data_IF_503546972034
#
_entry.id   IF_503546972034
#
_cell.length_a   1.000
_cell.length_b   1.000
_cell.length_c   1.000
_cell.angle_alpha   90.00
_cell.angle_beta   90.00
_cell.angle_gamma   90.00
#
_symmetry.space_group_name_H-M   'P 1'
#
loop_
_entity.id
_entity.type
_entity.pdbx_description
1 polymer ?
#
# COMPACT_ATOMS: atom_id res chain seq x y z
N UNK A 1 -21.56 43.46 -37.19
CA UNK A 1 -20.61 42.81 -37.67
C UNK A 1 -19.37 42.24 -36.25
N UNK A 2 -18.77 43.38 -36.13
CA UNK A 2 -17.66 43.54 -35.14
C UNK A 2 -18.34 43.21 -34.06
N UNK A 3 -19.04 43.72 -33.16
CA UNK A 3 -19.72 43.35 -32.22
C UNK A 3 -20.03 41.72 -31.59
N UNK A 4 -20.42 41.25 -33.46
CA UNK A 4 -20.48 39.61 -33.00
C UNK A 4 -19.32 38.64 -32.71
N UNK A 5 -18.29 39.09 -33.61
CA UNK A 5 -16.93 38.59 -33.68
C UNK A 5 -16.23 39.04 -32.44
N UNK A 6 -16.08 39.81 -31.70
CA UNK A 6 -15.56 40.43 -30.27
C UNK A 6 -16.13 40.01 -29.61
N UNK A 7 -17.65 39.62 -29.38
CA UNK A 7 -17.94 38.40 -28.60
C UNK A 7 -17.65 37.20 -28.52
N UNK A 8 -17.37 36.69 -30.04
CA UNK A 8 -17.33 35.18 -30.26
C UNK A 8 -15.56 34.96 -29.66
N UNK A 9 -14.83 36.21 -30.09
CA UNK A 9 -13.18 36.42 -28.96
C UNK A 9 -13.45 36.36 -28.11
N UNK A 10 -13.82 37.36 -26.95
CA UNK A 10 -14.43 36.76 -25.94
C UNK A 10 -14.66 35.25 -25.30
N UNK A 11 -15.55 34.95 -25.75
CA UNK A 11 -15.96 33.25 -25.15
C UNK A 11 -14.78 32.22 -25.43
N UNK A 12 -13.74 32.49 -26.30
CA UNK A 12 -12.59 31.26 -26.85
C UNK A 12 -11.76 31.96 -25.72
N UNK A 13 -11.47 33.34 -25.33
CA UNK A 13 -10.06 33.39 -24.88
C UNK A 13 -10.89 33.12 -23.22
N UNK A 14 -12.63 33.28 -22.39
CA UNK A 14 -12.35 33.05 -21.35
C UNK A 14 -12.71 31.04 -21.56
N UNK A 15 -12.61 30.63 -21.98
CA UNK A 15 -12.70 29.08 -22.43
C UNK A 15 -11.21 28.86 -22.28
N UNK A 16 -10.00 29.23 -22.94
CA UNK A 16 -8.41 29.73 -23.13
C UNK A 16 -8.47 29.39 -21.61
N UNK A 17 -8.66 31.17 -21.06
CA UNK A 17 -8.44 30.97 -19.01
C UNK A 17 -8.85 29.50 -18.52
N UNK A 18 -10.15 29.07 -18.23
CA UNK A 18 -9.96 28.05 -18.09
C UNK A 18 -9.80 26.88 -17.97
N UNK A 19 -9.40 26.26 -19.33
CA UNK A 19 -8.21 25.16 -19.17
C UNK A 19 -7.09 25.67 -18.95
N UNK A 20 -5.99 27.00 -19.12
CA UNK A 20 -5.18 27.10 -18.51
C UNK A 20 -5.14 26.63 -16.42
N UNK A 21 -6.17 27.50 -16.41
CA UNK A 21 -6.53 27.45 -15.14
C UNK A 21 -6.16 26.01 -14.57
N UNK A 22 -6.88 24.81 -15.15
CA UNK A 22 -7.06 23.43 -15.06
C UNK A 22 -5.83 23.35 -15.04
N UNK A 23 -4.88 23.59 -16.43
CA UNK A 23 -3.65 22.47 -16.43
C UNK A 23 -2.42 23.84 -15.23
N UNK A 24 -3.25 24.26 -14.69
CA UNK A 24 -1.99 24.78 -13.70
C UNK A 24 -2.25 24.14 -12.20
N UNK A 25 -3.24 23.60 -12.05
CA UNK A 25 -3.82 22.64 -10.59
C UNK A 25 -3.35 21.15 -10.84
N UNK A 26 -3.64 20.78 -12.03
CA UNK A 26 -3.69 18.93 -12.28
C UNK A 26 -2.25 18.65 -11.92
N UNK A 27 -0.90 19.50 -12.21
CA UNK A 27 0.74 18.85 -11.91
C UNK A 27 0.25 18.98 -10.46
N UNK A 28 0.15 19.65 -9.64
CA UNK A 28 0.07 19.83 -8.05
C UNK A 28 -0.37 18.38 -7.51
N UNK A 29 -1.83 18.33 -7.87
CA UNK A 29 -2.42 17.24 -7.22
C UNK A 29 -1.89 15.94 -8.22
N UNK A 30 -1.29 15.94 -8.99
CA UNK A 30 -0.25 14.75 -9.21
C UNK A 30 0.58 14.45 -8.52
N UNK A 31 2.00 15.60 -8.14
CA UNK A 31 2.69 15.40 -7.18
C UNK A 31 2.19 14.97 -5.51
N UNK A 32 0.93 15.49 -5.29
CA UNK A 32 0.71 15.25 -4.23
C UNK A 32 0.85 13.79 -4.12
N UNK A 33 -0.49 12.98 -5.29
CA UNK A 33 -0.67 11.95 -5.25
C UNK A 33 0.35 10.64 -5.71
N UNK A 34 1.70 11.36 -6.61
CA UNK A 34 2.77 10.60 -6.46
C UNK A 34 3.53 10.31 -4.96
N UNK A 35 3.52 11.65 -4.04
CA UNK A 35 3.72 11.25 -2.68
C UNK A 35 3.08 10.10 -2.02
N UNK A 36 1.78 10.57 -2.02
CA UNK A 36 1.21 9.14 -1.20
C UNK A 36 1.54 7.97 -1.82
N UNK A 37 1.47 7.63 -3.29
CA UNK A 37 1.40 6.32 -3.77
C UNK A 37 3.12 6.09 -3.23
N UNK A 38 3.73 6.82 -3.24
CA UNK A 38 5.32 6.48 -2.19
C UNK A 38 5.65 6.07 -1.25
N UNK A 39 4.55 6.52 -0.22
CA UNK A 39 4.32 6.61 1.10
C UNK A 39 3.41 5.23 1.40
N UNK A 40 2.93 4.81 0.51
CA UNK A 40 2.01 3.67 0.28
C UNK A 40 3.18 2.19 -0.12
N UNK A 41 4.20 2.56 -0.89
CA UNK A 41 4.60 1.69 -1.26
C UNK A 41 5.82 1.34 -0.40
N UNK A 42 6.53 2.52 0.39
CA UNK A 42 7.18 2.23 1.36
C UNK A 42 6.62 1.51 2.80
N UNK A 43 5.39 1.32 3.22
CA UNK A 43 4.83 0.98 4.17
C UNK A 43 4.52 -0.20 3.73
N UNK A 44 4.18 -1.00 2.65
CA UNK A 44 4.08 -2.22 1.50
C UNK A 44 5.19 -3.15 2.32
N UNK A 45 6.40 -2.21 1.85
CA UNK A 45 7.41 -3.06 1.77
C UNK A 45 8.15 -3.12 3.05
N UNK A 46 7.61 -2.25 4.48
CA UNK A 46 8.16 -2.42 5.03
C UNK A 46 7.33 -3.40 5.70
N UNK A 47 6.32 -4.06 5.95
CA UNK A 47 5.24 -4.29 5.92
C UNK A 47 5.42 -6.15 5.60
N UNK A 48 6.05 -5.91 4.13
CA UNK A 48 6.16 -7.60 3.65
C UNK A 48 8.02 -8.05 4.25
N UNK A 49 8.66 -7.10 5.05
CA UNK A 49 9.46 -7.73 5.48
C UNK A 49 9.09 -8.10 7.21
N UNK A 50 8.19 -7.74 7.92
CA UNK A 50 7.77 -7.87 8.79
C UNK A 50 7.26 -9.18 9.13
N UNK A 51 6.54 -9.41 7.63
CA UNK A 51 5.54 -10.69 7.24
C UNK A 51 6.60 -11.68 7.48
N UNK A 52 7.79 -11.42 6.67
CA UNK A 52 8.83 -12.77 6.24
C UNK A 52 9.54 -12.72 7.77
N UNK A 53 9.30 -11.63 8.37
CA UNK A 53 10.38 -12.03 10.14
C UNK A 53 9.59 -12.94 10.67
N UNK A 54 8.40 -12.63 11.29
CA UNK A 54 7.26 -13.04 11.66
C UNK A 54 7.18 -14.64 11.33
N UNK A 55 6.77 -14.94 9.86
CA UNK A 55 7.13 -16.22 9.19
C UNK A 55 8.11 -17.02 9.72
N UNK A 56 9.24 -16.39 9.87
CA UNK A 56 10.91 -17.21 10.40
C UNK A 56 10.31 -17.42 11.83
N UNK A 57 10.04 -17.05 12.41
CA UNK A 57 10.07 -16.66 14.18
C UNK A 57 9.07 -17.85 14.60
N UNK A 58 7.50 -18.22 14.02
CA UNK A 58 6.67 -19.07 14.03
C UNK A 58 7.42 -20.49 13.75
N UNK A 59 8.18 -20.37 12.57
CA UNK A 59 8.80 -21.67 12.26
C UNK A 59 9.77 -22.01 13.64
N UNK A 60 10.86 -21.28 13.70
CA UNK A 60 11.92 -21.38 14.92
C UNK A 60 10.86 -21.98 15.71
N UNK A 61 10.06 -21.69 16.73
CA UNK A 61 8.87 -21.63 18.18
C UNK A 61 8.02 -23.05 17.69
N UNK A 62 8.16 -23.10 16.67
CA UNK A 62 7.30 -24.65 16.00
C UNK A 62 8.20 -25.59 15.95
N UNK A 63 9.39 -25.51 15.31
CA UNK A 63 10.75 -26.10 15.55
C UNK A 63 11.04 -26.71 17.60
N UNK A 64 11.24 -25.96 17.88
CA UNK A 64 11.32 -25.93 19.68
C UNK A 64 10.24 -26.01 20.68
N UNK A 65 9.07 -26.02 19.84
CA UNK A 65 7.79 -27.12 20.42
C UNK A 65 7.92 -28.14 20.15
N UNK A 66 8.16 -28.92 18.98
CA UNK A 66 7.93 -29.68 18.10
C UNK A 66 9.47 -31.20 19.33
N UNK A 67 10.50 -30.10 19.34
CA UNK A 67 11.66 -30.55 20.17
C UNK A 67 11.01 -30.76 22.13
N UNK A 68 10.72 -29.90 22.67
CA UNK A 68 10.07 -29.90 23.87
C UNK A 68 8.73 -31.24 24.14
N UNK A 69 8.01 -31.53 22.94
CA UNK A 69 6.92 -32.30 22.91
C UNK A 69 7.74 -33.58 23.15
N UNK A 70 8.87 -33.94 21.85
CA UNK A 70 9.91 -35.19 21.89
C UNK A 70 10.45 -35.34 23.37
N UNK A 71 11.20 -34.21 24.30
CA UNK A 71 11.61 -34.34 25.55
C UNK A 71 10.77 -34.95 26.80
N UNK A 72 9.71 -34.45 26.41
CA UNK A 72 8.49 -34.63 27.49
C UNK A 72 7.81 -35.82 27.27
N UNK A 73 8.01 -36.51 26.04
CA UNK A 73 7.97 -38.05 26.02
C UNK A 73 9.08 -39.33 25.97
N UNK A 74 10.63 -38.32 26.08
CA UNK A 74 11.37 -39.45 26.43
C UNK A 74 11.05 -39.35 28.61
N UNK A 75 10.78 -38.37 28.82
CA UNK A 75 10.37 -38.07 30.46
C UNK A 75 9.29 -38.67 30.83
N UNK A 76 8.47 -39.35 30.02
CA UNK A 76 6.75 -40.17 30.38
C UNK A 76 7.86 -41.59 30.18
N UNK A 77 8.97 -41.92 29.45
CA UNK A 77 9.53 -43.37 29.64
C UNK A 77 10.39 -43.31 30.47
N UNK A 78 11.29 -42.49 31.09
CA UNK A 78 12.12 -42.64 32.39
C UNK A 78 11.08 -42.42 33.51
N UNK A 79 10.02 -41.81 33.61
CA UNK A 79 9.22 -42.12 34.52
C UNK A 79 8.39 -43.09 34.64
N UNK A 80 8.49 -44.31 33.90
CA UNK A 80 8.05 -45.52 33.77
C UNK A 80 8.94 -47.09 34.45
N UNK A 81 10.13 -46.14 34.46
CA UNK A 81 11.61 -47.06 34.43
C UNK A 81 12.46 -46.41 36.06
N UNK A 82 11.72 -45.50 36.70
CA UNK A 82 11.82 -44.79 38.26
C UNK A 82 12.20 -45.79 39.10
N UNK A 83 13.51 -46.04 39.70
CA UNK A 83 13.95 -46.93 40.41
C UNK A 83 13.58 -47.03 41.91
N UNK A 84 13.16 -45.74 41.66
CA UNK A 84 12.37 -45.42 43.15
C UNK A 84 11.95 -44.04 43.29
N UNK A 85 11.24 -43.46 44.23
CA UNK A 85 10.19 -42.55 45.04
C UNK A 85 10.89 -41.37 44.53
N UNK A 86 12.35 -41.20 45.00
CA UNK A 86 13.06 -39.79 44.71
C UNK A 86 13.44 -39.74 43.15
N UNK A 87 13.49 -40.67 42.47
CA UNK A 87 13.93 -40.37 41.06
C UNK A 87 12.74 -40.16 40.29
N UNK A 88 11.54 -40.78 40.74
CA UNK A 88 10.67 -40.27 39.94
C UNK A 88 10.20 -38.48 40.28
N UNK A 89 10.15 -38.25 41.57
CA UNK A 89 9.72 -37.19 41.86
C UNK A 89 10.41 -36.01 41.37
N UNK A 90 11.76 -36.26 41.21
CA UNK A 90 12.86 -35.47 40.10
C UNK A 90 12.33 -35.36 38.72
N UNK A 91 12.34 -36.90 38.10
CA UNK A 91 11.84 -37.07 36.75
C UNK A 91 10.61 -36.06 36.54
N UNK A 92 9.55 -36.12 37.50
CA UNK A 92 8.44 -35.59 37.19
C UNK A 92 8.18 -33.97 37.45
N UNK A 93 9.26 -33.49 38.14
CA UNK A 93 9.17 -32.20 38.67
C UNK A 93 9.90 -31.61 36.95
N UNK A 94 10.98 -32.47 36.37
CA UNK A 94 11.78 -31.90 35.13
C UNK A 94 10.74 -32.02 33.97
N UNK A 95 9.58 -33.03 34.33
CA UNK A 95 8.52 -33.34 33.00
C UNK A 95 7.23 -31.70 33.35
N UNK A 96 7.16 -31.80 34.26
CA UNK A 96 6.39 -30.65 34.79
C UNK A 96 7.08 -29.10 33.92
N UNK A 97 8.28 -29.01 34.33
CA UNK A 97 8.63 -27.81 33.96
C UNK A 97 9.04 -27.32 32.37
N UNK A 98 8.94 -28.64 31.51
CA UNK A 98 9.64 -28.71 30.10
C UNK A 98 7.59 -28.97 29.73
N UNK A 99 6.68 -29.40 30.62
CA UNK A 99 5.55 -28.79 30.16
C UNK A 99 4.84 -27.59 29.82
N UNK A 100 5.15 -27.33 30.84
CA UNK A 100 4.92 -25.64 30.78
C UNK A 100 5.44 -24.37 30.18
N UNK A 101 6.67 -24.72 29.62
CA UNK A 101 7.63 -24.11 28.43
C UNK A 101 7.06 -24.59 27.44
N UNK A 102 6.36 -26.27 26.94
CA UNK A 102 5.70 -26.28 25.84
C UNK A 102 4.68 -25.45 25.94
N UNK A 103 3.67 -24.91 26.75
CA UNK A 103 2.48 -24.40 27.09
C UNK A 103 3.04 -22.54 26.52
N UNK A 104 4.12 -22.32 26.92
CA UNK A 104 4.27 -20.93 26.86
C UNK A 104 4.67 -20.90 25.51
N UNK A 105 5.77 -21.57 24.44
CA UNK A 105 6.04 -21.50 23.09
C UNK A 105 4.76 -21.58 22.11
N UNK A 106 3.59 -22.59 23.06
CA UNK A 106 2.28 -22.82 22.17
C UNK A 106 1.62 -21.58 22.61
N UNK A 107 1.42 -20.60 23.32
CA UNK A 107 0.87 -19.53 23.51
C UNK A 107 1.36 -18.40 22.38
N UNK A 108 2.94 -18.34 22.68
CA UNK A 108 3.77 -17.61 21.74
C UNK A 108 3.49 -17.81 19.85
N UNK A 109 3.47 -18.90 19.87
CA UNK A 109 2.84 -19.29 18.82
C UNK A 109 1.58 -18.85 18.07
N UNK A 110 0.62 -18.89 18.97
CA UNK A 110 -0.87 -18.45 18.57
C UNK A 110 -0.79 -16.84 18.46
N UNK A 111 0.00 -16.15 19.26
CA UNK A 111 0.04 -14.97 19.31
C UNK A 111 0.90 -14.44 18.04
N UNK A 112 2.06 -14.76 17.50
CA UNK A 112 2.55 -15.11 16.47
C UNK A 112 1.69 -14.75 14.85
N UNK A 113 0.72 -16.24 14.94
CA UNK A 113 0.11 -15.89 13.64
C UNK A 113 -0.82 -15.07 14.12
N UNK A 114 -1.51 -14.88 15.01
CA UNK A 114 -2.56 -13.94 14.58
C UNK A 114 -2.15 -12.29 14.84
N UNK A 115 -0.43 -12.38 14.23
CA UNK A 115 -0.01 -10.91 14.49
C UNK A 115 0.38 -11.38 12.76
N UNK A 116 0.56 -12.12 12.26
CA UNK A 116 1.00 -12.26 10.97
C UNK A 116 -0.59 -12.36 10.21
N UNK A 117 -1.66 -12.79 10.57
CA UNK A 117 -2.98 -12.51 9.86
C UNK A 117 -3.34 -11.37 10.11
N UNK A 118 -3.17 -10.18 10.64
CA UNK A 118 -3.47 -9.29 11.21
C UNK A 118 -2.30 -8.10 9.47
N UNK A 119 -1.29 -8.86 9.54
CA UNK A 119 -0.50 -7.89 8.98
C UNK A 119 -0.58 -8.24 7.65
N UNK A 120 -1.28 -9.23 7.03
CA UNK A 120 -1.52 -9.53 5.89
C UNK A 120 -2.71 -9.02 5.69
N UNK A 121 -3.81 -8.43 6.51
CA UNK A 121 -5.17 -7.97 6.10
C UNK A 121 -4.82 -6.74 5.49
N UNK A 122 -3.46 -5.76 6.79
CA UNK A 122 -2.88 -4.58 6.19
C UNK A 122 -2.34 -4.39 4.99
N UNK A 123 -1.58 -5.35 4.61
CA UNK A 123 -0.76 -6.03 3.31
C UNK A 123 -2.08 -5.40 1.98
N UNK A 124 -2.84 -6.69 2.08
CA UNK A 124 -3.63 -6.28 1.27
C UNK A 124 -4.67 -4.33 1.28
N UNK A 125 -4.88 -4.14 2.21
CA UNK A 125 -5.62 -3.12 2.56
C UNK A 125 -4.96 -1.60 1.49
N UNK A 126 -2.99 -1.98 1.90
CA UNK A 126 -2.12 -1.11 1.20
C UNK A 126 -2.02 -1.49 -0.06
N UNK A 127 -2.19 -2.54 -0.77
CA UNK A 127 -2.22 -3.12 -2.14
C UNK A 127 -3.56 -2.68 -2.90
N UNK A 128 -4.54 -2.60 -2.40
CA UNK A 128 -6.09 -1.60 -2.58
C UNK A 128 -5.63 -0.54 -3.07
N UNK A 129 -5.19 0.30 -1.99
CA UNK A 129 -5.05 1.78 -1.57
C UNK A 129 -3.76 1.92 -2.93
N UNK A 130 -3.03 1.30 -2.98
CA UNK A 130 -1.45 1.13 -4.37
C UNK A 130 -2.50 1.68 -5.66
N UNK A 131 -3.08 0.44 -5.98
CA UNK A 131 -4.16 0.34 -6.97
C UNK A 131 -5.42 1.66 -7.13
N UNK A 132 -5.71 2.02 -6.46
CA UNK A 132 -6.98 3.11 -6.31
C UNK A 132 -5.76 4.70 -6.51
N UNK A 133 -4.44 4.73 -5.69
CA UNK A 133 -4.05 5.76 -6.25
C UNK A 133 -3.05 6.10 -7.76
N UNK A 134 -2.80 4.80 -8.28
CA UNK A 134 -2.19 4.72 -9.47
C UNK A 134 -3.55 4.47 -10.35
N UNK A 135 -4.84 3.99 -10.37
CA UNK A 135 -6.00 4.98 -10.93
C UNK A 135 -6.37 6.13 -11.22
N UNK A 136 -6.07 6.63 -10.52
CA UNK A 136 -6.15 8.34 -10.11
C UNK A 136 -4.98 9.12 -10.61
N UNK A 137 -3.96 8.34 -10.37
CA UNK A 137 -3.00 9.35 -11.24
C UNK A 137 -3.14 9.40 -12.77
N UNK A 138 -2.97 7.71 -13.73
CA UNK A 138 -3.68 7.83 -14.45
C UNK A 138 -4.65 8.42 -15.43
N UNK A 139 -5.93 8.42 -14.83
CA UNK A 139 -7.26 9.64 -14.96
C UNK A 139 -6.52 10.88 -15.27
N UNK A 140 -5.78 11.33 -14.34
CA UNK A 140 -5.45 12.62 -13.98
C UNK A 140 -4.66 13.15 -15.02
N UNK A 141 -3.54 12.15 -15.43
CA UNK A 141 -2.40 12.10 -16.53
C UNK A 141 -3.17 12.50 -18.28
N UNK A 142 -4.19 11.35 -18.20
CA UNK A 142 -4.91 11.21 -19.66
C UNK A 142 -5.71 12.84 -19.31
N UNK A 143 -6.84 13.21 -17.88
CA UNK A 143 -7.39 14.79 -18.41
C UNK A 143 -6.01 15.79 -18.74
N UNK A 144 -5.10 15.58 -18.05
CA UNK A 144 -3.73 17.22 -18.36
C UNK A 144 -3.64 16.74 -20.18
N UNK A 145 -3.42 15.48 -20.46
CA UNK A 145 -3.09 15.31 -22.05
C UNK A 145 -4.01 15.68 -22.95
N UNK A 146 -5.26 15.56 -22.11
CA UNK A 146 -6.43 15.69 -22.96
C UNK A 146 -6.31 17.40 -23.41
N UNK A 147 -6.27 18.02 -21.92
CA UNK A 147 -7.06 19.34 -21.59
C UNK A 147 -5.47 20.20 -22.12
N UNK A 148 -4.19 19.70 -22.80
CA UNK A 148 -3.29 20.23 -23.82
C UNK A 148 -3.58 20.62 -25.10
N UNK A 149 -4.10 19.01 -25.67
CA UNK A 149 -4.90 19.00 -26.65
C UNK A 149 -5.78 20.30 -26.86
N UNK A 150 -6.75 20.30 -26.11
CA UNK A 150 -7.89 21.20 -26.32
C UNK A 150 -7.01 23.05 -26.41
N UNK A 151 -6.42 23.36 -25.41
CA UNK A 151 -5.64 24.19 -25.59
C UNK A 151 -4.87 24.78 -26.54
N UNK A 152 -4.24 23.83 -27.26
CA UNK A 152 -3.60 23.79 -28.75
C UNK A 152 -4.64 24.01 -29.70
N UNK A 153 -5.59 23.27 -29.65
CA UNK A 153 -6.88 23.65 -30.94
C UNK A 153 -7.35 25.09 -30.06
N UNK A 154 -7.82 25.30 -29.09
CA UNK A 154 -8.24 27.24 -28.93
C UNK A 154 -7.52 28.15 -29.12
N UNK A 155 -5.80 28.23 -28.88
CA UNK A 155 -5.24 28.98 -29.39
C UNK A 155 -5.13 29.04 -30.82
N UNK A 156 -5.26 28.10 -31.50
CA UNK A 156 -4.77 27.97 -33.19
C UNK A 156 -6.08 28.37 -33.47
N UNK A 157 -7.59 28.29 -32.85
CA UNK A 157 -8.67 28.94 -33.31
C UNK A 157 -8.90 30.51 -33.45
N UNK A 158 -8.06 30.80 -31.87
CA UNK A 158 -8.19 32.33 -31.55
C UNK A 158 -7.17 33.00 -32.59
N UNK A 159 -6.06 32.38 -32.85
CA UNK A 159 -5.10 32.98 -33.81
C UNK A 159 -5.78 33.14 -35.53
N UNK A 160 -6.61 31.98 -35.69
CA UNK A 160 -7.26 31.95 -37.03
C UNK A 160 -7.97 33.22 -36.92
N UNK A 161 -8.63 33.26 -35.89
CA UNK A 161 -10.64 34.25 -35.78
C UNK A 161 -9.43 36.12 -35.91
N UNK A 162 -8.46 35.81 -35.28
CA UNK A 162 -7.44 37.17 -35.18
C UNK A 162 -7.03 37.78 -36.83
N UNK A 163 -6.29 36.59 -37.56
CA UNK A 163 -5.89 37.06 -39.02
C UNK A 163 -7.27 37.58 -39.66
N UNK A 164 -8.43 36.94 -39.43
CA UNK A 164 -9.78 36.84 -40.44
C UNK A 164 -10.01 38.08 -39.98
N UNK A 165 -10.15 38.49 -39.13
CA UNK A 165 -10.56 40.14 -39.00
C UNK A 165 -9.02 41.13 -39.22
N UNK A 166 -8.03 41.31 -38.71
CA UNK A 166 -7.38 42.07 -39.52
C UNK A 166 -6.85 42.09 -41.12
N UNK A 167 -7.37 41.01 -41.89
CA UNK A 167 -7.48 40.86 -43.07
C UNK A 167 -8.73 41.29 -43.56
N UNK A 168 -10.06 41.42 -43.03
CA UNK A 168 -11.22 42.13 -43.51
C UNK A 168 -11.26 43.50 -43.01
N UNK A 169 -10.31 43.78 -42.14
CA UNK A 169 -10.60 45.10 -41.70
C UNK A 169 -9.62 45.58 -42.23
N UNK A 170 -8.62 45.14 -42.67
CA UNK A 170 -7.43 46.05 -43.25
C UNK A 170 -6.53 46.63 -42.15
N UNK A 171 -5.92 46.08 -41.22
CA UNK A 171 -5.26 46.66 -40.09
C UNK A 171 -4.21 45.81 -40.32
#
# INVERSE_FOLDING_TARGET
MIRVISGEIKKLRDRIAKVEDALGRIPEEITKLETELEKVRRSLAEKEQEVLRIARDIREKEHLFRELKQRILYQDKYLRRADSPREYERLLTEREKLTSKAFEVSGEISELRNRYDKLKTEEMELYEREQELESKLYRLRREYGALLNELRGLTQLLERRIREIEEKFSL
#
